data_IF_405526641218
#
_entry.id   IF_405526641218
#
_cell.length_a   1.000
_cell.length_b   1.000
_cell.length_c   1.000
_cell.angle_alpha   90.00
_cell.angle_beta   90.00
_cell.angle_gamma   90.00
#
_symmetry.space_group_name_H-M   'P 1'
#
loop_
_entity.id
_entity.type
_entity.pdbx_description
1 polymer ?
#
# COMPACT_ATOMS: atom_id res chain seq x y z
N UNK A 1 -24.04 -5.45 16.55
CA UNK A 1 -22.69 -6.01 16.32
C UNK A 1 -22.04 -5.33 14.73
N UNK A 2 -21.35 -4.21 15.33
CA UNK A 2 -21.09 -3.80 14.04
C UNK A 2 -19.33 -4.94 13.86
N UNK A 3 -19.03 -4.96 12.67
CA UNK A 3 -17.57 -5.81 12.65
C UNK A 3 -16.41 -5.06 11.94
N UNK A 4 -16.01 -4.95 12.92
CA UNK A 4 -14.83 -4.18 12.23
C UNK A 4 -14.31 -4.28 10.87
N UNK A 5 -13.93 -5.04 10.39
CA UNK A 5 -13.73 -5.62 9.36
C UNK A 5 -14.24 -4.94 8.29
N UNK A 6 -16.07 -5.50 8.33
CA UNK A 6 -17.23 -4.45 7.40
C UNK A 6 -16.06 -2.71 7.14
N UNK A 7 -16.23 -1.92 8.41
CA UNK A 7 -15.88 -0.72 8.65
C UNK A 7 -14.76 -0.41 7.63
N UNK A 8 -13.70 -1.25 7.66
CA UNK A 8 -12.20 -1.49 7.16
C UNK A 8 -12.70 -1.27 5.63
N UNK A 9 -12.99 -2.27 5.02
CA UNK A 9 -13.50 -2.27 4.07
C UNK A 9 -13.77 -2.22 3.06
N UNK A 10 -14.96 -1.53 3.81
CA UNK A 10 -16.15 -0.30 3.27
C UNK A 10 -15.54 0.90 2.88
N UNK A 11 -14.57 1.59 3.79
CA UNK A 11 -13.41 3.45 3.84
C UNK A 11 -12.69 2.53 2.96
N UNK A 12 -11.80 1.83 2.75
CA UNK A 12 -10.84 1.45 1.71
C UNK A 12 -11.74 1.43 0.36
N UNK A 13 -12.34 0.81 0.28
CA UNK A 13 -13.34 0.47 -1.12
C UNK A 13 -13.67 1.78 -1.44
N UNK A 14 -14.84 3.21 -0.54
CA UNK A 14 -14.96 3.72 -0.89
C UNK A 14 -14.02 4.96 -1.24
N UNK A 15 -13.15 4.56 -0.78
CA UNK A 15 -11.75 5.92 -1.02
C UNK A 15 -10.79 5.24 -2.07
N UNK A 16 -10.71 4.16 -2.97
CA UNK A 16 -10.19 3.33 -3.61
C UNK A 16 -11.06 3.38 -5.34
N UNK A 17 -12.38 3.54 -5.14
CA UNK A 17 -13.06 3.28 -6.17
C UNK A 17 -13.48 4.19 -6.97
N UNK A 18 -12.69 3.92 -8.27
CA UNK A 18 -12.84 5.08 -9.54
C UNK A 18 -11.13 5.49 -9.65
N UNK A 19 -10.20 5.62 -8.34
CA UNK A 19 -9.16 6.10 -8.31
C UNK A 19 -7.90 5.38 -9.04
N UNK A 20 -6.42 5.91 -9.09
CA UNK A 20 -5.19 5.26 -9.13
C UNK A 20 -4.91 5.18 -8.10
N UNK A 21 -4.76 4.28 -7.34
CA UNK A 21 -4.27 3.68 -6.08
C UNK A 21 -2.63 3.18 -6.23
N UNK A 22 -2.00 3.94 -5.23
CA UNK A 22 -0.64 3.41 -4.97
C UNK A 22 -0.80 2.73 -3.78
N UNK A 23 -0.14 1.65 -3.21
CA UNK A 23 -0.37 1.16 -2.20
C UNK A 23 1.48 0.75 -1.33
N UNK A 24 1.77 0.78 -0.46
CA UNK A 24 2.91 0.74 0.14
C UNK A 24 2.99 -0.79 0.59
N UNK A 25 4.12 -1.68 0.09
CA UNK A 25 3.91 -2.94 0.11
C UNK A 25 5.43 -3.12 1.13
N UNK A 26 5.47 -3.73 2.43
CA UNK A 26 6.34 -3.88 2.94
C UNK A 26 6.47 -5.69 3.51
N UNK A 27 5.11 -5.90 2.87
CA UNK A 27 4.25 -7.40 3.52
C UNK A 27 4.45 -7.61 5.23
N UNK A 28 4.08 -6.41 5.80
CA UNK A 28 3.41 -6.47 7.20
C UNK A 28 2.17 -6.87 7.26
N UNK A 29 1.53 -6.89 8.17
CA UNK A 29 -0.04 -7.52 8.50
C UNK A 29 -0.68 -6.30 7.80
N UNK A 30 -0.43 -5.14 7.87
CA UNK A 30 -1.44 -3.77 7.74
C UNK A 30 -1.46 -3.69 6.13
N UNK A 31 -0.35 -3.62 5.45
CA UNK A 31 -0.46 -3.78 3.75
C UNK A 31 -0.86 -4.94 3.18
N UNK A 32 -0.84 -6.05 3.79
CA UNK A 32 -1.71 -6.63 3.38
C UNK A 32 -2.97 -7.17 3.83
N UNK A 33 -3.51 -6.46 5.02
CA UNK A 33 -4.99 -6.67 5.20
C UNK A 33 -5.49 -5.23 4.00
N UNK A 34 -4.83 -4.50 3.85
CA UNK A 34 -5.24 -3.66 2.42
C UNK A 34 -5.36 -4.46 1.01
N UNK A 35 -4.25 -4.84 1.11
CA UNK A 35 -4.01 -5.44 -0.24
C UNK A 35 -5.47 -6.24 -0.28
N UNK A 36 -5.70 -7.25 0.67
CA UNK A 36 -6.82 -8.32 0.75
C UNK A 36 -7.92 -7.70 0.69
N UNK A 37 -8.50 -6.38 0.75
CA UNK A 37 -9.62 -5.59 0.81
C UNK A 37 -9.64 -5.27 -1.08
N UNK A 38 -8.51 -4.78 -1.37
CA UNK A 38 -8.28 -4.21 -2.78
C UNK A 38 -8.63 -5.71 -3.39
N UNK A 39 -8.03 -7.33 -3.25
CA UNK A 39 -8.35 -8.19 -4.14
C UNK A 39 -9.73 -8.66 -3.96
N UNK A 40 -10.60 -8.54 -2.89
CA UNK A 40 -11.62 -8.83 -2.51
C UNK A 40 -12.87 -8.02 -3.46
N UNK A 41 -12.11 -6.88 -3.24
CA UNK A 41 -13.10 -6.13 -4.31
C UNK A 41 -12.63 -5.67 -5.76
N UNK A 42 -11.65 -6.35 -6.55
CA UNK A 42 -11.00 -6.40 -7.56
C UNK A 42 -10.96 -4.97 -8.22
N UNK A 43 -10.50 -4.02 -6.90
CA UNK A 43 -9.92 -2.99 -7.14
C UNK A 43 -8.72 -3.11 -8.01
N UNK A 44 -7.46 -2.26 -8.83
CA UNK A 44 -5.93 -2.64 -9.11
C UNK A 44 -5.26 -1.51 -8.33
N UNK A 45 -4.41 -1.29 -7.88
CA UNK A 45 -3.04 -0.45 -7.60
C UNK A 45 -1.69 -1.00 -8.36
N UNK A 46 -0.88 -0.23 -8.25
CA UNK A 46 0.05 -0.12 -8.03
C UNK A 46 1.12 -0.44 -6.85
N UNK A 47 1.98 -0.90 -6.60
CA UNK A 47 2.87 -1.31 -6.07
C UNK A 47 3.92 -0.49 -5.26
N UNK A 48 4.40 0.11 -4.02
CA UNK A 48 5.38 0.50 -3.94
C UNK A 48 6.13 0.59 -2.88
N UNK A 49 7.61 -0.35 -2.61
CA UNK A 49 8.35 -0.65 -1.40
C UNK A 49 9.49 0.13 -1.58
N UNK A 50 9.93 1.00 -0.51
CA UNK A 50 11.17 1.67 -0.40
C UNK A 50 11.93 0.79 1.01
N UNK A 51 12.84 0.60 1.06
CA UNK A 51 13.51 -0.01 2.11
C UNK A 51 14.56 0.90 2.64
N UNK A 52 14.44 1.79 3.90
CA UNK A 52 15.39 2.36 4.77
C UNK A 52 16.96 1.74 5.45
N UNK A 53 17.83 1.46 4.68
CA UNK A 53 19.01 0.77 5.33
C UNK A 53 19.62 0.19 4.58
N UNK A 54 18.73 -0.52 3.57
CA UNK A 54 19.01 -2.07 2.20
C UNK A 54 18.41 -3.18 3.06
N UNK A 55 17.64 -3.12 4.21
CA UNK A 55 16.86 -4.18 4.82
C UNK A 55 16.47 -5.18 3.55
N UNK A 56 17.18 -6.23 3.01
CA UNK A 56 16.64 -6.87 2.07
C UNK A 56 14.90 -7.57 1.93
N UNK A 57 15.02 -7.92 3.09
CA UNK A 57 13.69 -8.97 3.22
C UNK A 57 12.68 -8.49 3.07
N UNK A 58 11.92 -7.26 3.10
CA UNK A 58 10.90 -6.22 2.45
C UNK A 58 10.64 -6.19 0.95
N UNK A 59 11.60 -5.77 0.32
CA UNK A 59 11.68 -6.28 -0.69
C UNK A 59 11.21 -7.53 -1.56
N UNK A 60 11.99 -8.35 -0.45
CA UNK A 60 11.67 -9.90 -1.11
C UNK A 60 10.29 -9.95 -1.49
N UNK A 61 10.30 -10.01 0.14
CA UNK A 61 8.73 -10.56 0.58
C UNK A 61 7.81 -9.64 -0.73
N UNK A 62 7.46 -8.08 -0.80
CA UNK A 62 7.03 -7.85 -1.33
C UNK A 62 7.01 -8.47 -3.01
N UNK A 63 7.92 -8.48 -3.53
CA UNK A 63 8.15 -8.75 -5.03
C UNK A 63 7.32 -9.98 -4.81
N UNK A 64 7.91 -11.02 -3.58
CA UNK A 64 6.68 -12.37 -4.49
C UNK A 64 5.60 -11.47 -3.84
N UNK A 65 4.87 -11.25 -3.24
CA UNK A 65 3.47 -10.75 -3.72
C UNK A 65 3.35 -10.19 -4.55
N UNK A 66 3.60 -9.07 -4.72
CA UNK A 66 3.47 -8.41 -5.87
C UNK A 66 3.57 -9.57 -7.40
N UNK A 67 4.36 -10.19 -7.38
CA UNK A 67 4.37 -11.51 -8.76
C UNK A 67 2.75 -12.33 -8.48
N UNK A 68 2.57 -12.53 -7.15
CA UNK A 68 1.54 -13.69 -7.08
C UNK A 68 0.26 -12.85 -6.75
N UNK A 69 -0.04 -11.92 -6.98
CA UNK A 69 -1.10 -11.09 -6.86
C UNK A 69 -2.02 -10.44 -8.00
N UNK A 70 -2.69 -10.91 -8.69
CA UNK A 70 -3.31 -10.48 -9.80
C UNK A 70 -3.68 -8.69 -9.91
N UNK A 71 -3.83 -8.29 -9.10
CA UNK A 71 -4.43 -6.64 -8.50
C UNK A 71 -3.49 -6.06 -8.24
N UNK A 72 -2.38 -6.30 -8.14
CA UNK A 72 -1.41 -5.56 -8.46
C UNK A 72 -0.81 -5.34 -10.06
N UNK A 73 -0.65 -3.90 -10.36
CA UNK A 73 -0.39 -3.68 -11.77
C UNK A 73 0.96 -3.54 -12.22
N UNK A 74 1.54 -2.69 -10.97
CA UNK A 74 3.46 -2.38 -11.22
C UNK A 74 3.93 -2.56 -10.00
N UNK A 75 5.06 -2.48 -9.85
CA UNK A 75 5.80 -2.92 -8.48
C UNK A 75 6.91 -2.05 -8.58
N UNK A 76 7.11 -0.71 -7.68
CA UNK A 76 8.00 -0.01 -7.61
C UNK A 76 8.94 -0.21 -6.82
N UNK A 77 10.41 -0.33 -6.94
CA UNK A 77 11.19 -0.66 -5.90
C UNK A 77 12.21 0.39 -6.03
N UNK A 78 11.85 1.32 -4.76
CA UNK A 78 12.99 2.71 -4.37
C UNK A 78 13.78 1.91 -4.16
N UNK A 79 15.07 1.98 -4.32
CA UNK A 79 16.58 1.96 -3.82
C UNK A 79 16.71 3.73 -3.58
N UNK A 80 16.87 3.44 -2.20
CA UNK A 80 16.94 4.85 -1.53
C UNK A 80 18.72 4.37 -0.74
N UNK A 81 19.63 5.40 -0.67
CA UNK A 81 21.04 5.46 -0.09
C UNK A 81 20.59 6.21 1.27
N UNK A 82 19.45 6.41 1.32
CA UNK A 82 19.34 7.27 3.01
C UNK A 82 17.60 7.35 2.85
N UNK A 83 17.04 7.68 4.26
CA UNK A 83 15.64 8.22 4.19
C UNK A 83 15.23 9.54 3.32
N UNK A 84 16.21 10.13 3.24
CA UNK A 84 16.14 11.73 2.57
C UNK A 84 15.60 11.21 1.41
N UNK A 85 16.51 10.14 0.49
CA UNK A 85 16.30 9.91 -0.44
C UNK A 85 15.56 9.23 -1.06
N UNK A 86 14.75 8.37 0.00
CA UNK A 86 13.66 7.38 0.27
C UNK A 86 12.26 8.49 -0.18
N UNK A 87 11.96 9.32 0.53
CA UNK A 87 11.17 10.89 0.57
C UNK A 87 11.10 11.61 -0.01
N UNK A 88 12.26 12.26 -1.58
CA UNK A 88 12.79 12.40 -2.56
C UNK A 88 12.04 11.78 -3.64
N UNK A 89 12.52 10.20 -3.90
CA UNK A 89 12.05 9.54 -4.75
C UNK A 89 10.41 9.48 -4.89
N UNK A 90 10.10 8.92 -3.14
CA UNK A 90 8.33 8.86 -2.89
C UNK A 90 7.63 10.08 -3.05
N UNK A 91 8.27 11.34 -3.29
CA UNK A 91 7.45 12.68 -3.47
C UNK A 91 7.54 12.68 -4.79
N UNK A 92 8.51 12.03 -5.88
CA UNK A 92 8.44 12.46 -7.49
C UNK A 92 7.44 11.46 -7.78
N UNK A 93 6.95 10.21 -6.82
CA UNK A 93 6.04 9.09 -7.66
C UNK A 93 4.64 9.36 -6.89
N UNK A 94 4.39 10.11 -5.94
CA UNK A 94 3.03 10.35 -4.99
C UNK A 94 2.12 10.97 -5.90
N UNK A 95 2.54 12.65 -6.79
CA UNK A 95 1.44 13.34 -7.58
C UNK A 95 1.06 12.23 -9.03
N UNK A 96 1.43 10.99 -9.17
CA UNK A 96 0.72 10.39 -10.13
C UNK A 96 -0.56 9.55 -9.66
N UNK A 97 -0.61 9.45 -8.44
CA UNK A 97 -1.76 8.50 -7.75
C UNK A 97 -2.88 9.60 -6.85
N UNK A 98 -4.00 9.36 -7.19
CA UNK A 98 -5.13 9.99 -6.44
C UNK A 98 -5.14 9.76 -4.94
N UNK A 99 -4.80 8.18 -4.50
CA UNK A 99 -4.65 8.22 -3.49
C UNK A 99 -3.36 7.01 -3.01
N UNK A 100 -3.23 7.33 -1.91
CA UNK A 100 -1.82 6.36 -1.08
C UNK A 100 -2.36 5.61 -0.12
N UNK A 101 -2.16 4.23 -0.07
CA UNK A 101 -2.30 3.57 1.16
C UNK A 101 -0.98 2.98 1.74
N UNK A 102 -1.07 3.69 3.33
CA UNK A 102 0.02 3.59 4.27
C UNK A 102 -0.45 2.94 4.76
N UNK A 103 0.45 1.58 6.06
CA UNK A 103 -0.11 1.49 7.38
C UNK A 103 -0.06 2.46 8.32
N UNK A 104 0.60 3.83 8.22
CA UNK A 104 -0.14 4.37 9.48
C UNK A 104 -1.30 5.27 9.37
N UNK A 105 -1.59 4.65 8.10
CA UNK A 105 -3.60 5.46 7.74
C UNK A 105 -4.66 4.42 8.53
N UNK A 106 -3.94 3.46 8.44
CA UNK A 106 -4.94 2.09 9.50
C UNK A 106 -4.93 2.88 10.66
N UNK A 107 -4.17 3.19 11.42
CA UNK A 107 -4.18 3.83 12.50
C UNK A 107 -5.05 5.26 12.94
N UNK A 108 -4.98 6.17 11.67
CA UNK A 108 -5.66 6.84 11.91
C UNK A 108 -7.01 7.38 11.18
N UNK A 109 -7.30 5.96 10.76
CA UNK A 109 -8.69 5.66 10.23
C UNK A 109 -9.74 5.69 11.43
N UNK A 110 -8.96 5.18 12.04
CA UNK A 110 -10.37 4.95 13.41
C UNK A 110 -10.48 6.15 14.62
N UNK A 111 -9.22 7.07 14.27
CA UNK A 111 -9.61 8.46 15.63
C UNK A 111 -10.57 9.62 15.23
N UNK A 112 -11.43 8.86 13.81
CA UNK A 112 -11.99 9.53 13.53
C UNK A 112 -14.00 9.02 14.06
N UNK A 113 -13.78 7.63 14.21
CA UNK A 113 -14.88 6.93 15.04
C UNK A 113 -15.24 6.59 16.16
#
# INVERSE_FOLDING_TARGET
MIKLNKIFSDIIVERCENKKVLLTLSGGLDTRAMLSVLCKHKIYCDAITHSASGVPWDIKIAKKISNDVEYINHHIIVNASSLEDAWKKFDEIYPNYDIVLHGEWISGLFDKY
#
